data_IF_926519374840
#
_entry.id   IF_926519374840
#
_cell.length_a   1.000
_cell.length_b   1.000
_cell.length_c   1.000
_cell.angle_alpha   90.00
_cell.angle_beta   90.00
_cell.angle_gamma   90.00
#
_symmetry.space_group_name_H-M   'P 1'
#
loop_
_entity.id
_entity.type
_entity.pdbx_description
1 polymer ?
#
# COMPACT_ATOMS: atom_id res chain seq x y z
N UNK A 1 -36.25 33.34 7.55
CA UNK A 1 -35.71 34.10 6.84
C UNK A 1 -34.18 34.32 7.14
N UNK A 2 -33.40 34.56 6.71
CA UNK A 2 -31.58 34.34 6.86
C UNK A 2 -31.37 35.53 6.71
N UNK A 3 -30.39 36.61 7.73
CA UNK A 3 -29.48 37.58 8.31
C UNK A 3 -28.80 37.65 6.86
N UNK A 4 -28.23 37.23 6.66
CA UNK A 4 -27.36 37.08 5.30
C UNK A 4 -27.14 35.64 4.57
N UNK A 5 -26.88 35.74 3.41
CA UNK A 5 -26.25 34.68 2.41
C UNK A 5 -25.57 33.88 2.68
N UNK A 6 -24.42 34.04 3.50
CA UNK A 6 -23.39 33.42 4.51
C UNK A 6 -24.39 32.24 5.75
N UNK A 7 -24.89 33.38 6.52
CA UNK A 7 -25.83 32.80 7.02
C UNK A 7 -26.79 31.40 6.88
N UNK A 8 -27.53 31.56 5.23
CA UNK A 8 -28.40 30.81 4.80
C UNK A 8 -27.44 29.25 4.42
N UNK A 9 -25.96 29.95 3.63
CA UNK A 9 -25.58 29.00 3.44
C UNK A 9 -24.99 27.94 4.08
N UNK A 10 -24.07 28.89 5.72
CA UNK A 10 -23.49 27.63 6.74
C UNK A 10 -24.88 26.79 7.45
N UNK A 11 -26.19 27.36 7.18
CA UNK A 11 -27.06 26.95 8.00
C UNK A 11 -27.74 25.80 7.27
N UNK A 12 -28.14 25.83 6.03
CA UNK A 12 -28.26 24.71 4.85
C UNK A 12 -27.28 23.69 4.24
N UNK A 13 -26.22 24.32 4.36
CA UNK A 13 -24.86 23.20 4.03
C UNK A 13 -24.04 22.89 5.04
N UNK A 14 -24.67 22.82 6.90
CA UNK A 14 -24.13 22.63 7.80
C UNK A 14 -23.73 21.18 7.76
N UNK A 15 -24.02 19.92 7.10
CA UNK A 15 -23.40 18.60 6.93
C UNK A 15 -22.59 18.59 5.88
N UNK A 16 -22.99 19.65 4.81
CA UNK A 16 -21.53 19.23 3.91
C UNK A 16 -20.16 20.04 4.30
N UNK A 17 -20.33 21.06 4.95
CA UNK A 17 -19.31 21.80 5.25
C UNK A 17 -18.66 20.73 6.57
N UNK A 18 -19.65 20.04 7.49
CA UNK A 18 -18.32 18.87 8.38
C UNK A 18 -18.12 18.09 7.92
N UNK A 19 -18.73 17.68 7.04
CA UNK A 19 -17.87 16.51 5.83
C UNK A 19 -17.07 17.26 4.97
N UNK A 20 -16.90 18.23 4.72
CA UNK A 20 -15.89 18.39 3.95
C UNK A 20 -16.17 18.17 2.23
N UNK A 21 -17.42 18.22 1.85
CA UNK A 21 -17.98 18.02 0.55
C UNK A 21 -18.14 19.24 -0.22
N UNK A 22 -16.90 19.53 -0.43
CA UNK A 22 -16.86 21.29 -1.37
C UNK A 22 -18.03 20.99 -2.97
N UNK A 23 -17.86 19.84 -3.61
CA UNK A 23 -18.16 19.71 -4.71
C UNK A 23 -20.01 19.91 -4.47
N UNK A 24 -20.68 18.81 -3.28
CA UNK A 24 -21.78 19.18 -2.98
C UNK A 24 -22.22 20.26 -2.43
N UNK A 25 -21.58 21.16 -1.80
CA UNK A 25 -22.00 22.74 -1.20
C UNK A 25 -22.13 23.07 -2.87
N UNK A 26 -21.10 23.12 -3.46
CA UNK A 26 -21.61 24.32 -4.93
C UNK A 26 -22.47 23.81 -5.56
N UNK A 27 -22.77 22.21 -5.89
CA UNK A 27 -24.16 21.84 -6.79
C UNK A 27 -25.37 22.15 -6.27
N UNK A 28 -25.52 22.19 -4.68
CA UNK A 28 -26.67 22.78 -4.31
C UNK A 28 -26.63 23.98 -4.18
N UNK A 29 -25.70 25.62 -4.18
CA UNK A 29 -25.97 26.37 -4.52
C UNK A 29 -26.34 27.03 -5.76
N UNK A 30 -25.83 25.74 -7.01
CA UNK A 30 -26.03 26.22 -8.39
C UNK A 30 -27.28 25.95 -8.66
N UNK A 31 -28.12 24.49 -7.39
CA UNK A 31 -29.54 24.29 -8.00
C UNK A 31 -30.20 25.11 -7.01
N UNK A 32 -29.59 26.10 -6.51
CA UNK A 32 -30.94 27.09 -5.50
C UNK A 32 -31.20 28.22 -6.30
N UNK A 33 -32.55 28.36 -6.34
CA UNK A 33 -33.62 29.91 -6.34
C UNK A 33 -32.68 30.83 -5.08
N UNK A 34 -31.78 31.64 -6.01
CA UNK A 34 -31.81 33.35 -5.40
C UNK A 34 -30.18 33.25 -5.66
N UNK A 35 -29.27 32.20 -5.73
CA UNK A 35 -27.90 32.12 -5.73
C UNK A 35 -27.80 33.17 -7.74
N UNK A 36 -26.75 34.28 -7.10
CA UNK A 36 -26.63 34.87 -8.32
C UNK A 36 -25.54 34.93 -8.97
N UNK A 37 -24.40 34.12 -7.80
CA UNK A 37 -22.85 33.79 -8.38
C UNK A 37 -22.94 32.80 -9.92
N UNK A 38 -22.12 32.86 -10.94
CA UNK A 38 -22.49 32.40 -12.11
C UNK A 38 -22.17 31.00 -11.97
N UNK A 39 -22.75 29.80 -13.34
CA UNK A 39 -22.19 28.44 -12.13
C UNK A 39 -20.88 28.26 -12.10
N UNK A 40 -20.49 27.72 -11.34
CA UNK A 40 -19.06 27.18 -10.83
C UNK A 40 -18.84 25.74 -11.38
N UNK A 41 -19.46 25.11 -11.30
CA UNK A 41 -19.36 23.75 -11.77
C UNK A 41 -20.13 23.46 -12.89
N UNK A 42 -19.35 22.28 -13.25
CA UNK A 42 -19.99 21.39 -14.74
C UNK A 42 -21.95 21.48 -14.59
N UNK A 43 -21.94 21.37 -15.99
CA UNK A 43 -24.04 21.06 -15.53
C UNK A 43 -24.14 19.68 -16.01
N UNK A 44 -25.02 19.71 -14.96
CA UNK A 44 -25.68 18.13 -15.21
C UNK A 44 -26.00 17.33 -16.42
N UNK A 45 -25.56 18.03 -17.70
CA UNK A 45 -25.00 17.07 -18.83
C UNK A 45 -23.22 16.77 -18.76
N UNK A 46 -22.48 16.92 -18.30
CA UNK A 46 -21.30 16.51 -17.54
C UNK A 46 -21.01 16.10 -16.46
N UNK A 47 -20.46 14.99 -16.40
CA UNK A 47 -20.06 14.69 -14.82
C UNK A 47 -18.74 14.90 -14.63
N UNK A 48 -17.51 14.88 -15.45
CA UNK A 48 -16.49 15.06 -15.29
C UNK A 48 -15.51 15.66 -16.56
N UNK A 49 -14.57 16.68 -16.72
CA UNK A 49 -13.65 16.60 -17.77
C UNK A 49 -12.37 15.73 -17.44
N UNK A 50 -12.46 15.12 -18.69
CA UNK A 50 -11.42 14.61 -19.04
C UNK A 50 -9.97 15.06 -19.50
N UNK A 51 -9.13 15.26 -19.03
CA UNK A 51 -7.60 15.70 -19.66
C UNK A 51 -7.02 14.73 -20.09
N UNK A 52 -6.10 14.35 -20.89
CA UNK A 52 -5.34 13.60 -21.71
C UNK A 52 -4.33 14.10 -21.90
N UNK A 53 -2.74 14.31 -21.47
CA UNK A 53 -2.24 14.85 -20.90
C UNK A 53 -0.89 13.62 -20.62
N UNK A 54 0.30 14.16 -20.65
CA UNK A 54 1.72 13.30 -19.95
C UNK A 54 2.03 14.19 -19.04
N UNK A 55 1.44 15.14 -18.16
CA UNK A 55 2.06 15.56 -17.04
C UNK A 55 2.72 15.00 -15.56
N UNK A 56 2.38 13.31 -15.84
CA UNK A 56 2.70 12.66 -14.99
C UNK A 56 4.26 13.23 -14.10
N UNK A 57 4.41 12.59 -13.38
CA UNK A 57 6.20 12.71 -12.83
C UNK A 57 6.37 12.27 -11.66
N UNK A 58 7.77 11.45 -11.34
CA UNK A 58 8.55 11.01 -10.35
C UNK A 58 9.80 10.11 -10.19
N UNK A 59 9.78 9.97 -9.21
CA UNK A 59 11.48 9.52 -9.09
C UNK A 59 11.37 8.13 -8.30
N UNK A 60 12.60 7.38 -8.35
CA UNK A 60 12.92 6.44 -7.06
C UNK A 60 14.47 6.46 -6.82
N UNK A 61 14.42 6.74 -5.59
CA UNK A 61 15.77 6.78 -5.00
C UNK A 61 15.75 5.30 -4.22
N UNK A 62 17.15 4.66 -4.44
CA UNK A 62 17.21 3.55 -3.50
C UNK A 62 18.68 3.27 -3.03
N UNK A 63 18.77 2.25 -2.14
CA UNK A 63 20.01 1.89 -1.90
C UNK A 63 20.04 0.25 -1.86
N UNK A 64 21.03 -0.44 -2.70
CA UNK A 64 20.91 -1.61 -2.78
C UNK A 64 22.84 -2.20 -2.40
N UNK A 65 22.43 -3.52 -1.05
CA UNK A 65 23.64 -4.08 -0.81
C UNK A 65 23.17 -5.49 -0.81
N UNK A 66 24.74 -6.22 -1.41
CA UNK A 66 24.28 -7.36 -1.69
C UNK A 66 26.04 -8.20 -1.59
N UNK A 67 25.72 -9.17 -0.56
CA UNK A 67 26.76 -10.20 0.19
C UNK A 67 26.80 -11.27 0.15
N UNK A 68 27.77 -11.48 -0.84
CA UNK A 68 28.28 -13.12 -1.43
C UNK A 68 29.19 -13.69 -0.59
N UNK A 69 28.86 -15.17 -0.15
CA UNK A 69 29.67 -16.07 0.48
C UNK A 69 29.54 -17.07 -0.62
N UNK A 70 30.83 -17.68 -0.99
CA UNK A 70 31.91 -18.76 -1.69
C UNK A 70 31.95 -19.65 -0.91
N UNK A 71 31.51 -21.14 -1.00
CA UNK A 71 32.05 -22.12 -0.29
C UNK A 71 32.95 -21.56 0.91
N UNK A 72 32.49 -20.99 2.03
CA UNK A 72 33.12 -20.61 3.18
C UNK A 72 32.37 -21.90 4.60
N UNK A 73 33.31 -22.77 4.19
CA UNK A 73 33.41 -24.07 4.62
C UNK A 73 32.00 -24.68 4.74
N UNK A 74 31.36 -25.15 3.13
CA UNK A 74 30.59 -25.46 2.72
C UNK A 74 29.35 -24.85 2.56
N UNK A 75 28.91 -23.28 2.64
CA UNK A 75 28.15 -22.36 2.64
C UNK A 75 28.50 -21.80 1.54
N UNK A 76 27.78 -21.68 0.70
CA UNK A 76 27.64 -20.88 -0.19
C UNK A 76 26.34 -19.87 -0.15
N UNK A 77 26.35 -18.90 0.39
CA UNK A 77 25.40 -17.51 -0.15
C UNK A 77 24.95 -16.43 -0.55
N UNK A 78 23.75 -15.97 -1.10
CA UNK A 78 23.70 -14.17 -1.42
C UNK A 78 22.45 -13.85 -0.73
N UNK A 79 23.29 -12.87 -0.04
CA UNK A 79 21.85 -11.67 0.66
C UNK A 79 21.66 -10.53 -0.39
N UNK A 80 21.04 -10.03 -0.68
CA UNK A 80 20.21 -8.42 -0.74
C UNK A 80 19.46 -8.23 -0.34
N UNK A 81 19.83 -6.54 -0.22
CA UNK A 81 19.07 -5.50 0.46
C UNK A 81 18.88 -4.90 -0.21
N UNK A 82 17.47 -4.00 -0.41
CA UNK A 82 17.30 -2.95 -1.19
C UNK A 82 16.55 -2.25 0.29
N UNK A 83 16.70 -0.77 0.43
CA UNK A 83 16.01 0.44 0.70
C UNK A 83 15.71 1.12 -0.62
N UNK A 84 14.33 1.64 -0.62
CA UNK A 84 14.08 2.13 -1.41
C UNK A 84 12.78 3.02 -1.72
N UNK A 85 12.33 4.30 -2.00
CA UNK A 85 11.45 5.05 -2.15
C UNK A 85 11.15 5.72 -3.58
N UNK A 86 9.81 5.16 -3.73
CA UNK A 86 9.03 5.41 -5.09
C UNK A 86 8.42 6.44 -4.81
N UNK A 87 8.40 7.53 -5.60
CA UNK A 87 7.37 8.74 -5.28
C UNK A 87 7.16 9.49 -6.71
N UNK A 88 5.78 9.64 -6.80
CA UNK A 88 5.11 10.43 -7.63
C UNK A 88 3.75 10.72 -7.90
N UNK A 89 2.80 11.04 -8.94
CA UNK A 89 2.06 11.30 -9.06
C UNK A 89 1.14 9.97 -9.20
N UNK A 90 1.30 8.99 -8.94
CA UNK A 90 0.91 7.76 -9.59
C UNK A 90 1.18 7.26 -10.51
N UNK A 91 1.30 5.57 -10.65
CA UNK A 91 1.87 4.91 -12.05
C UNK A 91 0.66 4.28 -12.92
N UNK A 92 0.36 5.42 -13.87
CA UNK A 92 -1.30 5.20 -14.82
C UNK A 92 -0.10 4.91 -15.59
N UNK A 93 -0.79 4.14 -16.49
CA UNK A 93 -0.49 3.90 -18.54
C UNK A 93 -1.24 5.22 -18.57
N UNK A 94 -0.69 5.75 -20.03
CA UNK A 94 -1.36 6.89 -21.02
C UNK A 94 -3.06 6.94 -21.18
N UNK A 95 -2.83 5.04 -21.17
CA UNK A 95 -4.78 4.68 -21.70
C UNK A 95 -5.38 4.90 -20.30
N UNK A 96 -4.86 5.06 -19.51
CA UNK A 96 -5.86 5.37 -18.31
C UNK A 96 -7.12 6.47 -18.15
N UNK A 97 -8.35 5.85 -17.77
CA UNK A 97 -9.04 7.30 -17.67
C UNK A 97 -9.41 6.82 -16.42
N UNK A 98 -10.44 8.08 -15.90
CA UNK A 98 -11.30 8.19 -14.63
C UNK A 98 -10.50 7.84 -13.09
N UNK A 99 -9.23 8.69 -13.30
CA UNK A 99 -8.23 8.95 -12.13
C UNK A 99 -8.11 10.35 -12.47
N UNK A 100 -8.92 11.08 -10.65
CA UNK A 100 -8.90 12.40 -10.60
C UNK A 100 -7.08 12.53 -10.20
N UNK A 101 -6.69 14.60 -9.76
CA UNK A 101 -6.37 14.64 -9.49
C UNK A 101 -6.92 15.78 -8.10
N UNK A 102 -6.32 15.39 -7.25
CA UNK A 102 -7.16 16.29 -5.72
C UNK A 102 -7.13 18.00 -6.25
N UNK A 103 -6.09 18.08 -6.98
CA UNK A 103 -6.68 20.07 -7.87
C UNK A 103 -5.93 19.14 -9.00
N UNK A 104 -6.51 20.22 -10.09
CA UNK A 104 -6.47 19.94 -11.30
C UNK A 104 -4.92 21.24 -11.83
N UNK A 105 -5.29 22.06 -11.23
CA UNK A 105 -4.17 23.46 -11.16
C UNK A 105 -3.01 23.21 -10.56
N UNK A 106 -3.33 22.56 -9.28
CA UNK A 106 -1.91 22.18 -8.73
C UNK A 106 -1.65 20.35 -8.78
N UNK A 107 -1.26 20.35 -9.70
CA UNK A 107 -0.65 18.46 -9.77
C UNK A 107 0.21 18.00 -8.39
N UNK A 108 1.17 19.03 -7.86
CA UNK A 108 1.87 18.57 -6.50
C UNK A 108 0.92 18.00 -5.79
N UNK A 109 -0.05 18.51 -5.28
CA UNK A 109 -0.68 17.60 -3.99
C UNK A 109 -1.30 16.24 -3.85
N UNK A 110 -0.67 15.87 -5.49
CA UNK A 110 -1.11 14.46 -5.29
C UNK A 110 0.32 13.59 -5.56
N UNK A 111 1.35 14.04 -5.29
CA UNK A 111 2.88 13.38 -5.23
C UNK A 111 3.06 12.86 -3.49
N UNK A 112 2.97 11.64 -4.00
CA UNK A 112 3.59 10.72 -2.70
C UNK A 112 4.05 9.60 -3.33
N UNK A 113 3.77 8.42 -2.23
CA UNK A 113 4.10 7.22 -2.53
C UNK A 113 3.74 6.26 -3.99
N UNK A 114 4.22 5.97 -4.57
CA UNK A 114 3.45 5.13 -5.20
C UNK A 114 2.98 3.60 -5.20
N UNK A 115 2.02 2.85 -5.62
CA UNK A 115 1.77 1.62 -5.42
C UNK A 115 3.06 0.81 -5.12
N UNK A 116 3.95 0.89 -5.97
CA UNK A 116 5.18 -0.30 -5.98
C UNK A 116 6.29 0.72 -4.60
N UNK A 117 6.08 1.30 -3.99
CA UNK A 117 7.02 2.28 -3.17
C UNK A 117 7.37 0.80 -1.95
N UNK A 118 7.72 0.10 -2.17
CA UNK A 118 8.39 -0.87 -0.76
C UNK A 118 9.27 -0.60 -0.49
N UNK A 119 9.65 -0.02 0.87
CA UNK A 119 10.59 0.50 1.55
C UNK A 119 11.85 -0.47 1.76
N UNK A 120 11.72 -1.86 2.25
CA UNK A 120 12.34 -3.04 2.46
C UNK A 120 12.24 -3.80 1.53
N UNK A 121 13.10 -4.43 0.72
CA UNK A 121 12.74 -5.48 -0.21
C UNK A 121 14.41 -6.13 1.13
N UNK A 122 13.99 -7.81 0.94
CA UNK A 122 15.44 -8.55 1.21
C UNK A 122 14.79 -10.11 0.43
N UNK A 123 15.94 -10.61 0.22
CA UNK A 123 16.53 -12.01 -0.25
C UNK A 123 17.20 -12.37 0.02
N UNK A 124 17.78 -13.83 0.74
CA UNK A 124 18.47 -14.59 1.42
C UNK A 124 18.89 -15.81 0.51
N UNK A 125 19.37 -16.05 -0.28
CA UNK A 125 19.69 -17.91 -0.88
C UNK A 125 20.88 -18.22 -0.09
N UNK A 126 20.68 -19.22 0.30
CA UNK A 126 21.62 -19.63 1.25
C UNK A 126 22.00 -21.81 0.73
N UNK A 127 23.29 -21.88 0.35
CA UNK A 127 23.58 -23.42 0.52
C UNK A 127 24.52 -24.17 1.08
N UNK A 128 24.43 -24.67 1.67
CA UNK A 128 24.95 -25.69 2.84
C UNK A 128 25.21 -27.08 2.65
N UNK A 129 26.50 -27.21 1.93
CA UNK A 129 27.02 -28.45 2.35
C UNK A 129 28.01 -28.87 3.29
N UNK A 130 28.00 -29.79 4.04
CA UNK A 130 28.56 -30.12 5.07
C UNK A 130 29.83 -30.83 4.40
N UNK A 131 31.05 -30.49 5.25
CA UNK A 131 32.16 -30.83 4.64
C UNK A 131 33.10 -31.65 5.54
N UNK A 132 32.56 -31.66 6.33
CA UNK A 132 32.90 -32.64 7.68
C UNK A 132 33.37 -33.93 7.47
N UNK A 133 32.42 -34.49 6.69
CA UNK A 133 32.35 -36.35 6.68
C UNK A 133 33.23 -36.61 5.51
N UNK A 134 33.76 -35.92 4.82
CA UNK A 134 34.64 -36.15 3.37
C UNK A 134 35.90 -37.56 3.92
N UNK A 135 36.21 -37.45 5.10
CA UNK A 135 37.05 -38.14 5.10
C UNK A 135 36.83 -39.84 5.87
N UNK A 136 35.21 -39.93 5.77
CA UNK A 136 34.62 -40.88 6.51
C UNK A 136 34.28 -42.04 5.55
N UNK A 137 34.98 -42.96 5.39
CA UNK A 137 35.07 -44.13 4.21
C UNK A 137 33.61 -45.23 5.03
N UNK A 138 33.59 -45.96 3.56
CA UNK A 138 32.35 -47.27 4.13
C UNK A 138 31.04 -47.04 3.95
N UNK A 139 30.21 -47.96 4.20
CA UNK A 139 28.78 -48.03 4.49
C UNK A 139 28.12 -46.22 5.49
N UNK A 140 28.74 -46.25 6.21
CA UNK A 140 28.60 -45.13 7.36
C UNK A 140 29.28 -43.92 6.41
N UNK A 141 29.99 -43.74 5.97
CA UNK A 141 30.46 -42.49 4.97
C UNK A 141 29.64 -42.12 3.83
N UNK A 142 29.07 -43.42 3.11
CA UNK A 142 27.43 -43.52 2.20
C UNK A 142 26.59 -42.32 3.10
N UNK A 143 26.07 -42.86 4.36
CA UNK A 143 24.67 -42.48 5.29
C UNK A 143 25.33 -41.15 5.26
N UNK A 144 26.29 -40.50 6.01
CA UNK A 144 26.43 -39.07 6.11
C UNK A 144 26.71 -37.97 5.57
N UNK A 145 27.73 -38.43 4.13
CA UNK A 145 27.69 -37.63 3.39
C UNK A 145 26.99 -37.14 2.29
N UNK A 146 26.89 -36.22 1.63
CA UNK A 146 26.52 -35.32 0.11
C UNK A 146 24.58 -34.94 0.63
N UNK A 147 24.82 -35.01 1.69
CA UNK A 147 23.63 -33.79 2.12
C UNK A 147 23.77 -32.39 1.73
N UNK A 148 22.49 -32.07 1.87
CA UNK A 148 22.73 -30.27 1.35
C UNK A 148 21.68 -29.66 1.83
N UNK A 149 21.28 -28.42 2.31
CA UNK A 149 20.36 -27.75 2.52
C UNK A 149 20.76 -26.66 2.18
N UNK A 150 19.35 -26.25 1.46
CA UNK A 150 19.11 -24.64 0.48
C UNK A 150 17.85 -24.02 1.40
N UNK A 151 17.93 -23.39 2.15
CA UNK A 151 16.58 -22.39 2.62
C UNK A 151 16.89 -21.29 1.54
N UNK A 152 15.80 -20.56 0.96
CA UNK A 152 15.67 -19.32 0.36
C UNK A 152 14.25 -18.59 1.28
N UNK A 153 14.83 -17.81 1.88
CA UNK A 153 14.16 -16.14 2.23
C UNK A 153 13.92 -15.19 1.50
N UNK A 154 12.60 -14.87 1.09
CA UNK A 154 11.95 -13.65 0.79
C UNK A 154 11.00 -12.69 1.70
N UNK A 155 11.22 -11.57 1.57
CA UNK A 155 10.60 -10.27 2.46
C UNK A 155 10.66 -9.14 1.75
N UNK A 156 9.43 -8.64 2.02
CA UNK A 156 9.28 -6.74 1.93
C UNK A 156 8.85 -6.01 3.13
N UNK A 157 8.71 -4.86 2.87
CA UNK A 157 7.73 -4.15 4.15
C UNK A 157 6.49 -3.89 3.00
N UNK A 158 5.34 -3.82 3.70
CA UNK A 158 3.87 -3.14 3.65
C UNK A 158 3.92 -2.32 2.18
N UNK A 159 3.10 -2.56 1.40
CA UNK A 159 2.74 -1.55 0.28
C UNK A 159 2.13 -0.33 1.09
N UNK A 160 2.14 1.16 0.80
CA UNK A 160 1.76 2.49 0.94
C UNK A 160 0.23 1.44 1.13
N UNK A 161 -0.86 1.98 1.52
CA UNK A 161 -1.97 1.93 1.98
C UNK A 161 -2.66 3.73 2.37
N UNK A 162 -4.03 3.91 1.06
CA UNK A 162 -4.76 4.88 1.19
C UNK A 162 -5.74 4.46 2.95
N UNK A 163 -5.84 6.18 3.51
CA UNK A 163 -7.36 6.27 4.26
C UNK A 163 -8.48 6.37 3.50
N UNK A 164 -9.27 5.97 3.02
CA UNK A 164 -10.40 6.38 2.33
C UNK A 164 -11.10 6.56 2.87
N UNK A 165 -12.41 8.10 2.54
CA UNK A 165 -13.56 8.01 3.68
C UNK A 165 -14.51 7.59 3.32
N UNK A 166 -14.81 6.01 2.27
CA UNK A 166 -15.99 5.29 2.22
C UNK A 166 -15.25 4.21 1.66
N UNK A 167 -15.17 2.85 1.88
CA UNK A 167 -15.22 2.14 1.32
C UNK A 167 -13.75 1.25 0.52
N UNK A 168 -13.74 -0.14 0.51
CA UNK A 168 -12.83 -0.47 0.08
C UNK A 168 -12.75 -0.34 -1.73
N UNK A 169 -13.87 0.50 -2.02
CA UNK A 169 -13.80 0.76 -3.88
C UNK A 169 -13.70 2.06 -4.15
N UNK A 170 -13.05 2.64 -3.55
CA UNK A 170 -13.16 4.44 -3.99
C UNK A 170 -14.06 5.05 -2.62
N UNK A 171 -13.80 6.48 -2.85
CA UNK A 171 -14.73 7.21 -2.11
C UNK A 171 -16.05 7.41 -2.65
N UNK A 172 -16.40 7.22 -3.68
CA UNK A 172 -17.48 7.49 -4.07
C UNK A 172 -18.18 9.18 -4.23
N UNK A 173 -18.76 9.33 -3.55
CA UNK A 173 -19.60 10.85 -3.40
C UNK A 173 -18.09 11.53 -2.46
N UNK A 174 -17.78 11.20 -1.72
CA UNK A 174 -17.14 11.68 -0.61
C UNK A 174 -15.70 12.43 -1.35
N UNK A 175 -15.41 11.98 -2.71
CA UNK A 175 -14.19 12.67 -3.61
C UNK A 175 -15.11 13.83 -4.72
N UNK A 176 -14.39 15.05 -3.97
CA UNK A 176 -14.61 16.20 -4.04
C UNK A 176 -13.51 16.83 -5.35
N UNK A 177 -12.84 15.93 -5.85
CA UNK A 177 -11.40 16.26 -6.49
C UNK A 177 -11.86 18.34 -7.46
N UNK A 178 -10.80 18.99 -6.81
CA UNK A 178 -11.34 20.31 -7.44
C UNK A 178 -10.81 20.54 -9.07
N UNK A 179 -11.97 20.88 -9.41
CA UNK A 179 -12.07 21.67 -10.70
C UNK A 179 -11.98 20.01 -12.42
N UNK A 180 -12.01 19.02 -11.21
CA UNK A 180 -11.99 17.55 -12.17
C UNK A 180 -13.32 17.15 -12.32
N UNK A 181 -14.19 16.87 -10.97
CA UNK A 181 -15.43 15.95 -11.01
C UNK A 181 -16.54 17.41 -10.65
N UNK A 182 -17.96 16.84 -11.41
CA UNK A 182 -18.92 17.81 -11.31
C UNK A 182 -19.91 16.70 -10.12
N UNK A 183 -21.37 17.70 -10.04
CA UNK A 183 -21.87 17.51 -9.59
C UNK A 183 -22.19 15.41 -9.09
N UNK A 184 -21.81 15.42 -7.69
CA UNK A 184 -21.98 14.34 -6.57
C UNK A 184 -21.17 12.62 -6.99
N UNK A 185 -21.12 12.45 -8.26
CA UNK A 185 -21.26 11.21 -8.86
C UNK A 185 -20.04 11.06 -9.99
N UNK A 186 -19.01 11.41 -10.11
CA UNK A 186 -17.92 11.22 -10.91
C UNK A 186 -17.15 10.13 -10.16
N UNK A 187 -17.72 8.33 -10.58
CA UNK A 187 -17.18 7.42 -10.65
C UNK A 187 -16.04 7.42 -10.81
N UNK A 188 -14.74 8.63 -10.36
CA UNK A 188 -13.78 8.11 -10.11
C UNK A 188 -12.86 8.34 -9.07
N UNK A 189 -11.36 7.44 -9.02
CA UNK A 189 -10.54 7.52 -8.49
C UNK A 189 -10.12 8.62 -7.98
N UNK A 190 -10.62 8.97 -6.89
CA UNK A 190 -9.90 10.05 -6.09
C UNK A 190 -9.41 9.92 -5.54
N UNK A 191 -7.84 10.53 -5.79
CA UNK A 191 -6.81 10.24 -4.62
C UNK A 191 -6.55 10.96 -3.55
N UNK A 192 -7.70 12.00 -2.71
CA UNK A 192 -7.93 11.99 -1.42
C UNK A 192 -7.33 11.45 -0.36
N UNK A 193 -6.62 11.21 0.57
CA UNK A 193 -6.94 10.57 1.75
C UNK A 193 -6.85 11.30 2.99
N UNK A 194 -6.79 10.34 4.14
CA UNK A 194 -7.26 11.47 5.23
C UNK A 194 -5.81 11.58 5.90
N UNK A 195 -5.43 12.77 6.15
CA UNK A 195 -3.97 12.86 6.69
C UNK A 195 -3.89 13.33 7.75
N UNK A 196 -2.48 13.05 8.42
CA UNK A 196 -2.65 13.04 9.77
C UNK A 196 -2.26 14.21 10.66
N UNK A 197 -2.45 14.32 11.76
CA UNK A 197 -3.05 15.64 12.92
C UNK A 197 -1.67 16.44 13.26
N UNK A 198 -0.68 15.06 12.92
CA UNK A 198 0.55 15.27 13.71
C UNK A 198 1.73 14.25 13.67
N UNK A 199 3.03 14.16 13.65
CA UNK A 199 3.96 12.80 13.50
C UNK A 199 3.12 11.08 14.41
N UNK A 200 3.50 10.76 13.22
CA UNK A 200 2.41 9.23 13.87
C UNK A 200 3.61 7.90 13.69
N UNK A 201 3.62 7.07 14.44
CA UNK A 201 4.37 5.83 14.33
C UNK A 201 3.26 4.82 14.34
N UNK A 202 2.71 4.06 13.50
CA UNK A 202 2.13 3.03 13.14
C UNK A 202 2.55 2.06 12.67
N UNK A 203 2.54 0.52 13.26
CA UNK A 203 2.83 -0.47 12.43
C UNK A 203 2.01 -1.30 12.40
N UNK A 204 1.95 -1.69 10.68
CA UNK A 204 0.95 -2.45 10.85
C UNK A 204 1.33 -4.09 11.16
N UNK A 205 0.28 -4.87 11.75
CA UNK A 205 0.75 -6.22 12.26
C UNK A 205 -0.96 -6.93 12.11
N UNK A 206 -0.95 -8.57 11.81
CA UNK A 206 -1.95 -8.98 12.23
C UNK A 206 -2.50 -9.52 13.78
N UNK A 207 -3.50 -8.43 13.98
CA UNK A 207 -3.59 -8.79 15.51
C UNK A 207 -4.90 -9.38 15.64
N UNK A 208 -5.71 -10.45 16.81
CA UNK A 208 -6.67 -11.35 16.63
C UNK A 208 -7.43 -10.99 18.14
N UNK A 209 -8.72 -10.88 17.72
CA UNK A 209 -9.65 -10.52 19.19
C UNK A 209 -9.71 -9.00 19.26
N UNK A 210 -9.70 -8.53 18.11
CA UNK A 210 -9.91 -6.67 18.11
C UNK A 210 -11.23 -6.72 17.68
N UNK A 211 -12.51 -6.42 18.24
CA UNK A 211 -13.82 -5.68 17.52
C UNK A 211 -13.77 -4.52 17.22
N UNK A 212 -12.77 -3.69 17.61
CA UNK A 212 -13.33 -2.37 17.64
C UNK A 212 -13.31 -1.55 18.72
N UNK A 213 -13.88 -0.11 18.82
CA UNK A 213 -14.83 0.60 20.03
C UNK A 213 -15.07 1.82 19.32
N UNK A 214 -15.83 2.74 19.91
CA UNK A 214 -16.63 3.65 19.49
C UNK A 214 -16.73 4.14 17.76
N UNK A 215 -17.26 3.27 17.43
CA UNK A 215 -18.03 2.76 16.50
C UNK A 215 -16.49 2.88 15.23
N UNK A 216 -15.52 2.49 15.35
CA UNK A 216 -14.28 2.37 14.78
C UNK A 216 -13.91 0.77 14.47
N UNK A 217 -13.74 0.54 13.27
CA UNK A 217 -13.79 -1.08 13.40
C UNK A 217 -14.51 -1.63 14.22
N UNK A 218 -15.58 -1.63 14.30
CA UNK A 218 -16.76 -2.49 15.01
C UNK A 218 -17.14 -3.55 14.03
N UNK A 219 -17.47 -3.34 12.53
CA UNK A 219 -18.20 -4.19 12.00
C UNK A 219 -16.73 -5.59 11.27
N UNK A 220 -16.08 -5.54 12.54
CA UNK A 220 -14.73 -7.05 12.35
C UNK A 220 -15.42 -8.13 12.92
N UNK A 221 -16.15 -8.67 12.54
CA UNK A 221 -16.99 -10.19 13.24
C UNK A 221 -15.79 -11.16 13.13
N UNK A 222 -14.61 -11.32 12.72
CA UNK A 222 -13.57 -12.18 12.82
C UNK A 222 -12.60 -11.64 13.52
N UNK A 223 -12.65 -10.47 14.54
CA UNK A 223 -12.01 -10.12 15.41
C UNK A 223 -10.51 -9.80 14.82
N UNK A 224 -9.92 -9.71 13.60
CA UNK A 224 -8.85 -9.48 13.22
C UNK A 224 -8.51 -7.86 12.42
N UNK A 225 -7.73 -7.46 13.37
CA UNK A 225 -7.46 -6.00 12.50
C UNK A 225 -6.12 -5.80 12.64
N UNK A 226 -5.65 -5.11 11.43
CA UNK A 226 -4.09 -4.42 11.51
C UNK A 226 -3.43 -3.94 12.66
N UNK A 227 -4.44 -3.21 13.09
CA UNK A 227 -3.89 -2.78 14.57
C UNK A 227 -4.47 -3.24 15.45
N UNK A 228 -3.57 -3.18 16.64
CA UNK A 228 -4.06 -3.47 18.12
C UNK A 228 -5.16 -2.67 18.86
N UNK A 229 -5.41 -1.41 18.44
CA UNK A 229 -6.13 -0.30 19.04
C UNK A 229 -6.81 0.66 17.20
N UNK A 230 -7.69 -0.05 16.96
CA UNK A 230 -7.81 0.85 15.50
C UNK A 230 -8.62 1.93 16.27
N UNK A 231 -9.10 2.46 17.15
CA UNK A 231 -9.87 3.85 17.29
C UNK A 231 -8.39 4.77 17.47
N UNK A 232 -7.54 4.47 18.66
CA UNK A 232 -6.17 5.46 18.73
C UNK A 232 -5.30 5.65 17.20
N UNK A 233 -5.76 4.37 16.42
CA UNK A 233 -5.32 4.56 14.95
C UNK A 233 -6.33 5.83 14.30
N UNK A 234 -7.64 5.59 13.81
CA UNK A 234 -8.03 6.41 13.59
C UNK A 234 -8.47 8.04 13.83
N UNK A 235 -8.24 8.41 15.49
CA UNK A 235 -7.69 9.79 16.08
C UNK A 235 -6.52 10.21 15.95
N UNK A 236 -5.51 9.69 15.18
CA UNK A 236 -4.38 10.83 14.35
C UNK A 236 -4.07 10.85 13.49
N UNK A 237 -5.73 10.94 12.54
CA UNK A 237 -5.92 11.03 11.41
C UNK A 237 -7.27 12.48 11.52
N UNK A 238 -7.17 13.90 10.46
CA UNK A 238 -8.43 13.94 10.07
C UNK A 238 -8.65 13.80 8.49
N UNK A 239 -10.04 14.28 8.22
CA UNK A 239 -9.91 14.60 6.89
C UNK A 239 -9.79 15.90 6.53
N UNK A 240 -8.87 15.28 4.93
CA UNK A 240 -8.29 16.60 4.28
C UNK A 240 -9.36 17.47 3.97
N UNK A 241 -8.97 19.00 3.88
CA UNK A 241 -9.70 20.00 3.78
C UNK A 241 -9.23 20.75 2.02
N UNK A 242 -10.19 20.24 1.46
CA UNK A 242 -9.70 20.71 -0.28
C UNK A 242 -9.24 22.43 0.08
N UNK A 243 -8.63 23.15 -0.60
CA UNK A 243 -8.07 24.55 -0.76
C UNK A 243 -7.43 25.12 0.70
N UNK A 244 -7.81 24.13 1.90
CA UNK A 244 -6.45 24.67 2.70
C UNK A 244 -5.35 23.56 2.97
N UNK A 245 -5.73 22.22 2.78
CA UNK A 245 -4.49 21.40 2.96
C UNK A 245 -3.92 21.25 1.45
N UNK A 246 -2.29 21.59 1.47
CA UNK A 246 -1.75 21.45 0.19
C UNK A 246 -1.76 20.07 -0.53
N UNK A 247 -1.77 18.83 0.00
CA UNK A 247 -2.09 17.65 -0.09
C UNK A 247 -2.76 16.77 0.75
N UNK A 248 -3.55 15.78 -0.01
CA UNK A 248 -4.55 15.19 0.62
C UNK A 248 -3.81 13.50 0.64
N UNK A 249 -2.69 13.75 1.42
CA UNK A 249 -2.28 12.25 1.54
C UNK A 249 -1.54 11.71 0.49
N UNK A 250 -1.77 12.20 -0.64
CA UNK A 250 -1.04 11.93 -2.39
C UNK A 250 -0.52 10.35 -2.47
N UNK A 251 -0.79 9.82 -4.02
CA UNK A 251 -0.02 8.93 -4.49
C UNK A 251 -1.19 7.62 -3.95
N UNK A 252 -0.56 6.34 -3.72
CA UNK A 252 -1.03 5.18 -2.69
C UNK A 252 -1.41 5.46 -1.18
N UNK A 253 -1.19 7.15 -0.97
CA UNK A 253 -1.79 6.53 0.74
C UNK A 253 -0.32 6.72 1.38
N UNK A 254 -0.48 7.52 3.21
CA UNK A 254 -0.19 7.32 3.75
C UNK A 254 0.40 6.62 4.51
N UNK A 255 -0.04 5.74 5.23
CA UNK A 255 -0.40 4.12 5.74
C UNK A 255 0.94 3.49 4.72
N UNK A 256 1.09 2.12 5.61
CA UNK A 256 1.78 1.05 5.31
C UNK A 256 1.08 -0.27 5.31
N UNK A 257 0.46 -1.26 4.44
CA UNK A 257 -0.06 -2.10 5.16
C UNK A 257 0.56 -3.23 5.47
N UNK A 258 0.64 -4.05 6.14
CA UNK A 258 1.37 -5.70 6.22
C UNK A 258 2.35 -5.88 5.87
N UNK A 259 3.60 -5.97 6.17
CA UNK A 259 4.88 -6.91 5.75
C UNK A 259 4.71 -8.41 5.30
N UNK A 260 5.37 -8.54 4.31
CA UNK A 260 5.14 -10.19 4.08
C UNK A 260 6.65 -10.37 4.00
N UNK A 261 6.61 -11.63 4.19
CA UNK A 261 7.95 -13.05 3.90
C UNK A 261 7.46 -14.18 4.06
N UNK A 262 8.59 -14.91 3.27
CA UNK A 262 8.34 -16.51 2.79
C UNK A 262 9.53 -17.19 2.72
N UNK A 263 9.58 -18.29 3.52
CA UNK A 263 10.74 -19.01 3.63
C UNK A 263 10.40 -20.60 2.80
N UNK A 264 10.83 -21.16 1.92
CA UNK A 264 11.38 -22.33 0.86
C UNK A 264 12.67 -22.61 1.68
N UNK A 265 12.58 -24.03 1.52
CA UNK A 265 14.03 -25.08 1.69
C UNK A 265 14.13 -25.90 0.92
N UNK A 266 14.92 -26.63 0.72
CA UNK A 266 15.19 -27.33 -0.25
C UNK A 266 16.23 -28.16 0.14
N UNK A 267 15.63 -29.70 0.69
CA UNK A 267 16.91 -30.78 1.45
C UNK A 267 17.33 -31.51 0.24
N UNK A 268 18.65 -32.18 0.23
CA UNK A 268 19.00 -33.20 -0.99
C UNK A 268 20.28 -33.91 -0.23
N UNK A 269 19.84 -35.32 -0.85
CA UNK A 269 21.02 -36.54 -0.31
C UNK A 269 21.51 -37.01 -1.80
N UNK A 270 22.99 -36.60 -2.08
CA UNK A 270 23.63 -37.57 -2.72
C UNK A 270 24.09 -38.82 -2.29
N UNK A 271 23.92 -39.77 -3.09
CA UNK A 271 24.11 -41.45 -2.76
C UNK A 271 25.40 -41.91 -3.66
N UNK A 272 26.12 -41.52 -3.68
CA UNK A 272 27.11 -42.75 -4.74
C UNK A 272 27.00 -44.14 -4.51
N UNK A 273 26.39 -44.54 -5.25
CA UNK A 273 26.35 -46.70 -4.98
C UNK A 273 27.60 -46.83 -5.82
N UNK A 274 28.46 -46.67 -7.10
CA UNK A 274 29.65 -46.64 -7.20
C UNK A 274 30.16 -45.62 -8.11
N UNK A 275 31.51 -45.68 -8.86
CA UNK A 275 32.16 -44.56 -9.53
C UNK A 275 31.33 -44.08 -10.64
N UNK A 276 30.39 -44.82 -11.20
CA UNK A 276 29.31 -44.80 -12.48
C UNK A 276 28.30 -44.55 -12.02
N UNK A 277 27.34 -44.89 -10.83
CA UNK A 277 26.24 -44.48 -10.84
C UNK A 277 25.83 -43.67 -9.78
N UNK A 278 25.31 -42.93 -9.55
CA UNK A 278 24.53 -42.08 -8.16
C UNK A 278 23.16 -42.18 -8.45
N UNK A 279 22.54 -41.78 -7.17
CA UNK A 279 21.37 -41.38 -6.75
C UNK A 279 21.21 -40.47 -6.33
N UNK A 280 20.13 -39.45 -6.65
CA UNK A 280 20.14 -38.18 -5.54
C UNK A 280 18.97 -37.89 -5.40
N UNK A 281 17.94 -38.09 -3.88
CA UNK A 281 17.18 -37.92 -3.06
C UNK A 281 16.87 -35.99 -3.12
N UNK A 282 15.97 -35.72 -3.44
CA UNK A 282 15.77 -34.28 -3.06
C UNK A 282 14.09 -34.30 -2.20
N UNK A 283 13.75 -33.31 -1.78
CA UNK A 283 12.98 -33.09 -0.75
C UNK A 283 12.67 -30.95 -1.06
N UNK A 284 11.93 -30.67 -1.20
CA UNK A 284 11.42 -29.06 -1.66
C UNK A 284 10.38 -29.14 -0.65
N UNK A 285 10.31 -28.29 0.55
CA UNK A 285 9.10 -27.35 1.39
C UNK A 285 8.61 -25.62 0.69
N UNK A 286 7.85 -26.06 0.05
CA UNK A 286 7.61 -24.81 -0.23
C UNK A 286 6.13 -24.03 0.88
N UNK A 287 6.43 -22.57 1.40
CA UNK A 287 6.09 -22.22 2.12
C UNK A 287 6.43 -22.60 3.58
N UNK A 288 7.08 -22.83 3.82
CA UNK A 288 7.63 -23.77 5.05
C UNK A 288 7.61 -22.96 6.89
N UNK A 289 7.43 -21.51 6.37
CA UNK A 289 6.95 -20.10 7.07
C UNK A 289 6.42 -18.68 6.40
N UNK A 290 5.51 -18.55 6.36
CA UNK A 290 4.80 -17.27 5.46
C UNK A 290 3.90 -16.52 7.09
N UNK A 291 4.20 -15.20 6.77
CA UNK A 291 3.27 -14.29 7.72
C UNK A 291 1.66 -13.87 6.97
N UNK A 292 1.46 -14.17 5.85
CA UNK A 292 -0.09 -14.29 5.30
C UNK A 292 -0.62 -15.36 5.08
N UNK A 293 -0.93 -15.76 6.49
CA UNK A 293 -2.59 -16.36 6.90
C UNK A 293 -3.15 -15.53 7.38
N UNK A 294 -4.30 -15.32 6.30
CA UNK A 294 -5.42 -14.26 6.97
C UNK A 294 -6.22 -15.53 7.77
#
# INVERSE_FOLDING_TARGET
TFASCTAAVASKEAANLANVQVSSIWANLNSGVGWKLGRTMLSDQATTIGLKSALGYGNYNAAFLTFRVRDWHGITAVSNFTWGRALGLGANTQRSSGTNFVDVYNLRGNYGPNDFDYKFLYSLGVTYRPDFFKSTKGFIGQLINGWSVSPFLSARSGAPTRINWSGVTGCGSDCQAFGQTGNSNGGAQGPESAIPIGPYNVRATANRGVFGSNGVGTTNAEGINMFANPEAVYNLFRRCVLGLDTSCGGGAGNLRGLNRWNVDATLAKDIKITERIGLQFTMQFTNASRSARC
#
